data_IF_094769355385
#
_entry.id   IF_094769355385
#
_cell.length_a   1.000
_cell.length_b   1.000
_cell.length_c   1.000
_cell.angle_alpha   90.00
_cell.angle_beta   90.00
_cell.angle_gamma   90.00
#
_symmetry.space_group_name_H-M   'P 1'
#
loop_
_entity.id
_entity.type
_entity.pdbx_description
1 polymer ?
#
# COMPACT_ATOMS: atom_id res chain seq x y z
N UNK A 1 36.25 -14.69 -11.17
CA UNK A 1 35.91 -13.26 -12.36
C UNK A 1 35.73 -13.65 -13.65
N UNK A 2 36.40 -14.17 -14.67
CA UNK A 2 36.18 -14.79 -15.67
C UNK A 2 34.88 -15.18 -16.02
N UNK A 3 34.48 -16.49 -14.93
CA UNK A 3 33.29 -17.04 -15.68
C UNK A 3 32.05 -16.24 -15.25
N UNK A 4 31.88 -15.32 -14.18
CA UNK A 4 31.36 -14.33 -14.20
C UNK A 4 31.14 -13.41 -15.49
N UNK A 5 32.26 -12.65 -16.22
CA UNK A 5 32.12 -11.99 -17.18
C UNK A 5 31.61 -12.67 -18.53
N UNK A 6 32.23 -14.00 -18.87
CA UNK A 6 31.74 -14.59 -19.40
C UNK A 6 29.94 -15.54 -19.39
N UNK A 7 29.16 -15.36 -18.52
CA UNK A 7 27.90 -15.87 -18.21
C UNK A 7 27.26 -14.57 -18.85
N UNK A 8 27.39 -13.33 -18.16
CA UNK A 8 27.34 -11.93 -18.50
C UNK A 8 27.20 -11.81 -19.87
N UNK A 9 28.31 -12.03 -20.76
CA UNK A 9 28.27 -11.56 -22.30
C UNK A 9 27.67 -12.56 -23.10
N UNK A 10 27.07 -13.90 -22.88
CA UNK A 10 26.24 -14.76 -23.01
C UNK A 10 24.87 -14.86 -23.26
N UNK A 11 24.59 -13.79 -21.88
CA UNK A 11 23.32 -13.54 -21.94
C UNK A 11 23.03 -12.69 -22.49
N UNK A 12 23.75 -11.47 -22.60
CA UNK A 12 23.95 -10.03 -23.91
C UNK A 12 23.93 -10.69 -25.24
N UNK A 13 24.34 -11.47 -25.57
CA UNK A 13 24.35 -12.01 -27.11
C UNK A 13 23.13 -12.86 -27.50
N UNK A 14 22.70 -13.87 -26.09
CA UNK A 14 21.30 -14.31 -26.50
C UNK A 14 19.83 -13.23 -26.23
N UNK A 15 20.11 -12.21 -25.50
CA UNK A 15 19.01 -11.21 -26.42
C UNK A 15 19.22 -10.74 -27.67
N UNK A 16 19.88 -11.02 -28.33
CA UNK A 16 20.41 -10.42 -29.66
C UNK A 16 20.00 -11.18 -30.57
N UNK A 17 19.97 -12.85 -30.49
CA UNK A 17 19.60 -13.96 -31.02
C UNK A 17 21.09 -14.18 -31.44
N UNK A 18 22.35 -13.68 -31.02
CA UNK A 18 23.60 -13.91 -30.94
C UNK A 18 24.13 -15.32 -29.98
N UNK A 19 25.17 -16.16 -30.19
CA UNK A 19 26.02 -17.20 -29.62
C UNK A 19 27.23 -16.79 -29.58
N UNK A 20 27.26 -16.30 -27.87
CA UNK A 20 28.70 -16.62 -27.63
C UNK A 20 29.50 -17.99 -27.70
N UNK A 21 30.72 -17.53 -28.69
CA UNK A 21 31.73 -18.98 -28.57
C UNK A 21 32.80 -18.30 -27.62
N UNK A 22 33.56 -18.45 -26.89
CA UNK A 22 34.73 -18.72 -25.99
C UNK A 22 35.85 -20.41 -26.09
N UNK A 23 36.91 -19.53 -26.40
CA UNK A 23 38.18 -20.42 -25.89
C UNK A 23 39.01 -20.69 -24.96
N UNK A 24 39.65 -21.19 -24.71
CA UNK A 24 40.72 -21.22 -23.45
C UNK A 24 41.60 -20.74 -24.02
N UNK A 25 42.11 -20.55 -25.14
CA UNK A 25 43.47 -20.19 -25.75
C UNK A 25 43.65 -18.84 -24.91
N UNK A 26 45.18 -18.31 -25.09
CA UNK A 26 45.84 -17.21 -25.00
C UNK A 26 46.09 -16.72 -25.87
N UNK A 27 45.79 -14.82 -26.07
CA UNK A 27 46.30 -14.13 -26.57
C UNK A 27 48.07 -14.09 -26.76
N UNK A 28 49.06 -13.39 -27.41
CA UNK A 28 49.99 -13.03 -27.00
C UNK A 28 49.85 -11.98 -26.95
N UNK A 29 50.44 -11.49 -25.42
CA UNK A 29 50.17 -10.13 -24.70
C UNK A 29 49.49 -9.47 -23.57
N UNK A 30 48.52 -11.08 -23.03
CA UNK A 30 47.51 -11.59 -22.17
C UNK A 30 46.56 -10.62 -22.12
N UNK A 31 45.36 -11.17 -22.40
CA UNK A 31 44.36 -11.86 -21.55
C UNK A 31 43.59 -13.33 -21.61
N UNK A 32 43.04 -14.05 -20.71
CA UNK A 32 41.89 -15.08 -20.86
C UNK A 32 41.53 -15.10 -21.78
N UNK A 33 41.00 -16.07 -22.91
CA UNK A 33 39.92 -16.42 -23.70
C UNK A 33 40.13 -15.41 -25.17
N UNK A 34 39.99 -16.32 -26.15
CA UNK A 34 39.00 -15.60 -27.59
C UNK A 34 37.80 -15.95 -27.52
N UNK A 35 37.18 -14.95 -27.74
CA UNK A 35 35.90 -14.78 -28.08
C UNK A 35 35.16 -14.76 -29.30
N UNK A 36 34.62 -15.40 -29.78
CA UNK A 36 33.22 -14.89 -30.82
C UNK A 36 31.81 -14.84 -30.82
N UNK A 37 31.60 -14.19 -31.88
CA UNK A 37 29.97 -13.84 -31.76
C UNK A 37 29.28 -14.61 -33.26
N UNK A 38 28.57 -15.73 -32.99
CA UNK A 38 28.35 -15.80 -34.48
C UNK A 38 26.59 -15.80 -34.59
N UNK A 39 25.64 -15.15 -35.77
CA UNK A 39 23.98 -15.48 -35.44
C UNK A 39 23.09 -16.82 -35.41
N UNK A 40 22.34 -16.59 -35.44
CA UNK A 40 21.39 -17.75 -35.50
C UNK A 40 21.46 -18.89 -36.35
N UNK A 41 22.06 -18.84 -37.61
CA UNK A 41 22.15 -18.97 -38.77
C UNK A 41 23.60 -20.08 -38.45
N UNK A 42 24.74 -19.57 -37.43
CA UNK A 42 25.81 -19.44 -36.88
C UNK A 42 26.86 -18.95 -37.77
N UNK A 43 26.61 -18.36 -38.83
CA UNK A 43 27.14 -17.35 -39.66
C UNK A 43 28.51 -16.20 -38.51
N UNK A 44 29.64 -16.57 -38.77
CA UNK A 44 30.68 -15.28 -37.74
C UNK A 44 29.68 -13.98 -37.85
N UNK A 45 29.60 -13.02 -36.83
CA UNK A 45 29.43 -11.84 -36.78
C UNK A 45 30.56 -11.46 -36.12
N UNK A 46 31.49 -11.56 -35.30
CA UNK A 46 32.67 -10.51 -34.82
C UNK A 46 33.61 -11.50 -34.39
N UNK A 47 35.00 -11.75 -34.23
CA UNK A 47 35.75 -12.09 -33.65
C UNK A 47 35.81 -14.19 -34.22
N UNK A 48 35.54 -13.86 -35.14
CA UNK A 48 36.24 -15.24 -36.12
C UNK A 48 36.61 -15.19 -37.25
N UNK A 49 37.94 -15.47 -37.03
CA UNK A 49 39.29 -15.63 -38.39
C UNK A 49 39.52 -17.09 -38.58
N UNK A 50 40.07 -17.03 -39.69
CA UNK A 50 40.74 -18.54 -40.52
C UNK A 50 41.55 -18.91 -39.33
N UNK A 51 41.84 -18.25 -37.97
CA UNK A 51 42.68 -19.53 -37.13
C UNK A 51 41.95 -19.51 -35.77
N UNK A 52 40.57 -19.39 -36.03
CA UNK A 52 40.02 -19.57 -34.78
C UNK A 52 39.41 -18.70 -34.22
N UNK A 53 38.94 -18.39 -32.98
CA UNK A 53 38.53 -16.93 -32.28
C UNK A 53 39.03 -15.91 -32.06
N UNK A 54 39.26 -14.83 -32.30
CA UNK A 54 40.47 -13.71 -32.36
C UNK A 54 39.80 -12.06 -31.34
N UNK A 55 38.61 -12.18 -30.89
CA UNK A 55 38.28 -11.07 -30.13
C UNK A 55 38.42 -11.03 -28.49
N UNK A 56 38.86 -9.95 -27.77
CA UNK A 56 38.71 -10.34 -26.22
C UNK A 56 37.09 -10.15 -26.01
N UNK A 57 36.82 -10.36 -24.62
CA UNK A 57 35.72 -9.90 -24.08
C UNK A 57 35.26 -8.81 -24.24
N UNK A 58 36.25 -7.11 -23.85
CA UNK A 58 36.05 -5.92 -23.85
C UNK A 58 35.49 -5.44 -25.64
N UNK A 59 35.77 -6.38 -26.73
CA UNK A 59 35.73 -6.00 -28.19
C UNK A 59 34.03 -6.77 -28.23
N UNK A 60 33.93 -7.80 -27.52
CA UNK A 60 32.33 -8.09 -27.60
C UNK A 60 31.71 -7.57 -26.80
N UNK A 61 31.90 -7.20 -25.79
CA UNK A 61 30.91 -6.15 -24.86
C UNK A 61 30.91 -5.02 -25.74
N UNK A 62 32.06 -4.51 -25.97
CA UNK A 62 31.62 -2.96 -26.77
C UNK A 62 30.55 -3.34 -27.89
N UNK A 63 30.49 -4.35 -28.55
CA UNK A 63 29.67 -4.55 -29.78
C UNK A 63 28.28 -4.82 -29.25
N UNK A 64 28.07 -5.83 -28.60
CA UNK A 64 26.84 -6.17 -28.08
C UNK A 64 26.02 -4.33 -27.22
N UNK A 65 26.61 -4.07 -26.52
CA UNK A 65 26.32 -2.25 -25.99
C UNK A 65 26.50 -1.60 -27.57
N UNK A 66 26.59 -1.44 -28.57
CA UNK A 66 26.28 -0.73 -29.57
C UNK A 66 25.43 -1.04 -30.32
N UNK A 67 25.24 -2.54 -30.37
CA UNK A 67 24.16 -2.63 -31.23
C UNK A 67 22.70 -2.55 -30.66
N UNK A 68 22.58 -2.23 -29.13
CA UNK A 68 21.63 -2.35 -28.39
C UNK A 68 21.15 -0.29 -28.69
N UNK A 69 22.20 0.11 -29.40
CA UNK A 69 21.92 1.52 -29.12
C UNK A 69 21.23 1.92 -30.67
N UNK A 70 21.65 0.91 -31.32
CA UNK A 70 21.29 0.87 -32.95
C UNK A 70 20.08 0.15 -33.35
N UNK A 71 19.22 -0.84 -32.12
CA UNK A 71 18.14 -1.34 -32.42
C UNK A 71 17.40 -0.53 -31.69
N UNK A 72 17.61 0.86 -30.81
CA UNK A 72 16.77 1.32 -30.03
C UNK A 72 16.58 2.69 -31.37
N UNK A 73 17.91 2.76 -31.92
CA UNK A 73 17.28 3.82 -33.12
C UNK A 73 16.65 3.72 -34.10
N UNK A 74 16.66 1.91 -34.55
CA UNK A 74 15.55 1.44 -35.45
C UNK A 74 14.32 1.53 -35.21
N UNK A 75 13.51 1.29 -34.23
CA UNK A 75 12.42 1.68 -33.76
C UNK A 75 11.89 2.99 -33.54
N UNK A 76 12.78 3.73 -34.00
CA UNK A 76 12.25 5.41 -34.26
C UNK A 76 12.06 5.57 -35.79
N UNK A 77 12.37 4.35 -36.66
CA UNK A 77 12.07 4.70 -38.28
C UNK A 77 11.22 3.99 -39.25
N UNK A 78 10.47 3.27 -38.56
CA UNK A 78 9.84 1.92 -39.39
C UNK A 78 8.76 1.51 -39.17
N UNK A 79 7.61 3.17 -39.17
CA UNK A 79 6.08 2.91 -38.95
C UNK A 79 5.60 3.23 -40.55
N UNK A 80 5.29 2.75 -41.57
CA UNK A 80 4.77 3.38 -42.31
C UNK A 80 3.09 3.23 -41.96
N UNK A 81 2.80 4.19 -41.54
CA UNK A 81 1.08 4.76 -41.31
C UNK A 81 0.19 3.97 -42.32
N UNK A 82 -0.29 3.28 -42.70
CA UNK A 82 -1.06 2.64 -43.22
C UNK A 82 -2.11 3.44 -42.12
N UNK A 83 -3.39 4.17 -43.28
CA UNK A 83 -4.34 4.80 -42.81
C UNK A 83 -5.46 3.70 -42.79
N UNK A 84 -5.06 2.98 -41.79
CA UNK A 84 -6.39 2.16 -41.19
C UNK A 84 -7.11 3.51 -40.17
N UNK A 85 -8.06 3.75 -40.48
CA UNK A 85 -9.39 4.01 -40.13
C UNK A 85 -9.30 3.55 -38.72
N UNK A 86 -8.64 3.98 -37.08
CA UNK A 86 -8.64 2.82 -36.23
C UNK A 86 -10.33 2.66 -36.09
N UNK A 87 -11.18 1.49 -36.21
CA UNK A 87 -12.44 1.39 -35.38
C UNK A 87 -11.84 1.80 -34.04
N UNK A 88 -12.64 3.07 -33.44
CA UNK A 88 -11.85 3.41 -32.33
C UNK A 88 -12.05 1.97 -31.05
N UNK A 89 -10.43 2.28 -30.75
CA UNK A 89 -10.59 1.01 -29.53
C UNK A 89 -11.11 1.99 -28.77
N UNK A 90 -11.99 1.12 -27.83
CA UNK A 90 -12.86 1.64 -27.10
C UNK A 90 -11.92 2.15 -25.69
N UNK A 91 -12.17 3.24 -25.77
CA UNK A 91 -10.85 4.25 -24.10
C UNK A 91 -10.94 3.01 -22.68
N UNK A 92 -9.69 2.52 -22.42
CA UNK A 92 -9.71 2.06 -21.44
C UNK A 92 -10.80 2.94 -20.61
N UNK A 93 -11.65 1.77 -20.27
CA UNK A 93 -12.76 2.19 -19.10
C UNK A 93 -12.39 3.22 -18.05
N UNK A 94 -13.04 4.82 -17.91
CA UNK A 94 -12.48 5.29 -16.87
C UNK A 94 -12.14 4.32 -15.71
N UNK A 95 -10.90 4.73 -15.08
CA UNK A 95 -10.77 4.40 -13.47
C UNK A 95 -11.81 4.78 -13.18
N UNK A 96 -12.34 3.72 -12.27
CA UNK A 96 -13.58 4.28 -11.69
C UNK A 96 -13.46 5.26 -10.59
N UNK A 97 -14.29 6.29 -11.26
CA UNK A 97 -14.50 7.06 -10.24
C UNK A 97 -14.70 6.85 -8.43
N UNK A 98 -13.00 7.43 -7.53
CA UNK A 98 -13.21 7.13 -5.91
C UNK A 98 -14.62 7.44 -5.82
N UNK A 99 -15.44 6.75 -5.19
CA UNK A 99 -16.88 6.04 -4.80
C UNK A 99 -16.92 7.27 -3.53
N UNK A 100 -15.55 7.71 -3.17
CA UNK A 100 -15.35 8.34 -2.07
C UNK A 100 -15.60 9.62 -1.88
N UNK A 101 -16.44 10.25 -1.79
CA UNK A 101 -16.29 11.89 -2.01
C UNK A 101 -15.41 11.94 -0.24
N UNK A 102 -14.78 12.61 -0.27
CA UNK A 102 -13.89 13.03 0.84
C UNK A 102 -14.66 13.77 1.86
N UNK A 103 -15.69 13.92 3.36
CA UNK A 103 -16.12 14.50 4.13
C UNK A 103 -14.99 14.10 5.50
N UNK A 104 -14.30 15.26 5.58
CA UNK A 104 -13.93 15.25 6.84
C UNK A 104 -14.42 15.88 8.07
N UNK A 105 -14.76 15.32 9.38
CA UNK A 105 -15.88 15.69 10.29
C UNK A 105 -14.95 15.43 11.25
N UNK A 106 -15.21 16.70 12.58
CA UNK A 106 -14.26 16.77 13.89
C UNK A 106 -15.46 16.17 14.75
N UNK A 107 -14.86 14.98 15.96
CA UNK A 107 -15.65 15.09 17.17
C UNK A 107 -15.91 15.95 18.26
N UNK A 108 -15.10 17.33 18.06
CA UNK A 108 -15.09 18.13 19.23
C UNK A 108 -16.24 19.47 18.29
N UNK A 109 -16.21 19.46 16.80
CA UNK A 109 -16.93 20.70 16.09
C UNK A 109 -18.41 20.58 16.62
N UNK A 110 -19.08 22.00 16.46
CA UNK A 110 -20.57 21.98 16.68
C UNK A 110 -21.18 21.25 18.04
N UNK A 111 -20.44 21.02 19.31
CA UNK A 111 -21.08 20.57 20.43
C UNK A 111 -22.06 20.65 20.63
N UNK A 112 -23.34 20.09 20.66
CA UNK A 112 -24.34 20.23 21.36
C UNK A 112 -24.07 21.14 22.64
N UNK A 113 -25.34 21.77 23.41
CA UNK A 113 -25.10 22.35 24.80
C UNK A 113 -25.10 21.17 25.63
N UNK A 114 -25.99 20.11 25.73
CA UNK A 114 -25.91 18.86 26.11
C UNK A 114 -26.46 19.33 27.70
N UNK A 115 -27.55 20.52 27.99
CA UNK A 115 -27.80 20.88 29.11
C UNK A 115 -29.00 20.34 30.46
N UNK A 116 -29.80 19.53 29.42
CA UNK A 116 -30.67 18.88 30.24
C UNK A 116 -30.97 17.51 30.24
N UNK A 117 -29.94 16.55 29.15
CA UNK A 117 -29.91 15.90 28.79
C UNK A 117 -28.48 15.27 27.67
N UNK A 118 -28.38 14.32 27.53
CA UNK A 118 -27.09 13.79 26.69
C UNK A 118 -27.22 13.82 25.64
N UNK A 119 -26.80 14.25 24.51
CA UNK A 119 -26.51 14.43 23.37
C UNK A 119 -26.12 12.82 22.50
N UNK A 120 -27.03 12.15 21.87
CA UNK A 120 -26.09 10.78 21.04
C UNK A 120 -26.31 11.81 19.33
N UNK A 121 -25.10 11.23 18.51
CA UNK A 121 -24.87 11.68 17.53
C UNK A 121 -24.66 10.33 16.78
N UNK A 122 -25.43 9.82 15.70
CA UNK A 122 -24.83 8.30 15.03
C UNK A 122 -23.49 9.07 14.22
N UNK A 123 -22.71 8.26 14.06
CA UNK A 123 -21.61 8.47 13.32
C UNK A 123 -21.34 7.55 11.75
N UNK A 124 -21.99 6.14 12.44
CA UNK A 124 -21.90 5.17 11.57
C UNK A 124 -22.85 3.97 11.98
N UNK A 125 -23.43 3.50 11.12
CA UNK A 125 -24.60 2.63 11.37
C UNK A 125 -24.53 1.41 10.44
N UNK A 126 -24.05 0.72 10.95
CA UNK A 126 -24.21 -0.79 9.69
C UNK A 126 -24.41 -2.04 10.72
N UNK A 127 -24.68 -3.26 9.78
CA UNK A 127 -25.09 -4.07 10.64
C UNK A 127 -23.47 -5.05 11.07
N UNK A 128 -23.94 -5.13 12.38
CA UNK A 128 -23.00 -5.56 13.31
C UNK A 128 -22.30 -4.27 14.30
N UNK A 129 -22.14 -3.56 14.01
CA UNK A 129 -21.74 -2.07 14.48
C UNK A 129 -22.43 -0.84 14.30
N UNK A 130 -22.11 -0.32 15.57
CA UNK A 130 -23.28 1.05 15.27
C UNK A 130 -21.79 2.29 16.26
N UNK A 131 -21.55 3.31 15.45
CA UNK A 131 -20.62 4.46 16.36
C UNK A 131 -21.19 5.18 16.02
N UNK A 132 -21.78 5.69 17.88
CA UNK A 132 -22.17 7.18 17.90
C UNK A 132 -21.03 8.09 18.55
N UNK A 133 -21.14 9.25 18.58
CA UNK A 133 -20.36 10.24 19.57
C UNK A 133 -21.68 11.06 20.75
N UNK A 134 -21.39 10.52 21.84
CA UNK A 134 -22.08 11.32 23.17
C UNK A 134 -21.35 12.39 23.31
N UNK A 135 -22.39 13.48 23.54
CA UNK A 135 -21.63 14.54 24.57
C UNK A 135 -22.57 14.86 25.73
N UNK A 136 -21.92 15.02 27.31
CA UNK A 136 -22.87 15.15 28.35
C UNK A 136 -22.04 15.99 28.86
N UNK A 137 -23.02 16.99 30.42
CA UNK A 137 -22.38 18.07 30.81
C UNK A 137 -23.08 18.24 32.06
N UNK A 138 -22.41 17.30 32.86
CA UNK A 138 -22.88 17.10 34.57
C UNK A 138 -24.09 16.04 34.79
N UNK A 139 -24.47 15.01 33.89
CA UNK A 139 -25.07 14.00 33.67
C UNK A 139 -24.98 13.33 34.33
N UNK A 140 -25.54 12.34 35.09
CA UNK A 140 -25.31 10.93 35.88
C UNK A 140 -26.55 9.54 35.58
N UNK A 141 -26.35 8.94 35.74
CA UNK A 141 -27.62 7.68 35.92
C UNK A 141 -27.71 7.80 36.83
N UNK A 142 -29.22 7.54 37.01
CA UNK A 142 -30.11 7.56 38.21
C UNK A 142 -29.28 6.01 38.79
N UNK A 143 -28.94 5.68 40.15
CA UNK A 143 -28.94 4.66 40.80
C UNK A 143 -29.88 3.49 40.29
N UNK A 144 -31.46 3.68 40.70
CA UNK A 144 -31.99 3.01 40.35
C UNK A 144 -32.11 2.44 38.75
N UNK A 145 -31.93 3.61 37.84
CA UNK A 145 -32.03 3.22 36.81
C UNK A 145 -30.75 2.53 35.55
N UNK A 146 -30.13 1.37 36.20
CA UNK A 146 -28.59 0.87 35.47
C UNK A 146 -29.29 1.09 34.11
N UNK A 147 -28.25 1.45 32.82
CA UNK A 147 -28.19 0.93 31.63
C UNK A 147 -27.67 -0.56 31.37
N UNK A 148 -29.05 -1.36 30.26
CA UNK A 148 -28.12 -2.61 30.02
C UNK A 148 -28.56 -2.31 28.03
N UNK A 149 -27.39 -2.84 27.84
CA UNK A 149 -27.54 -2.95 26.30
C UNK A 149 -27.38 -4.68 25.80
N UNK A 150 -27.90 -4.71 24.89
CA UNK A 150 -27.61 -6.63 24.10
C UNK A 150 -26.45 -6.11 23.60
N UNK A 151 -25.86 -5.35 22.88
CA UNK A 151 -24.29 -5.68 22.39
C UNK A 151 -23.52 -4.98 23.26
N UNK A 152 -22.14 -5.67 22.95
CA UNK A 152 -20.99 -5.08 23.62
C UNK A 152 -20.56 -3.63 23.13
N UNK A 153 -20.19 -2.53 24.45
CA UNK A 153 -20.01 -1.58 24.32
C UNK A 153 -18.66 -1.18 24.44
N UNK A 154 -17.67 -0.72 23.15
CA UNK A 154 -16.50 -0.14 23.83
C UNK A 154 -16.70 1.31 23.71
N UNK A 155 -15.86 2.22 24.99
CA UNK A 155 -16.27 3.08 25.01
C UNK A 155 -15.07 4.11 25.11
N UNK A 156 -14.67 5.19 24.35
CA UNK A 156 -13.49 6.12 24.61
C UNK A 156 -13.86 7.55 25.73
N UNK A 157 -13.50 8.05 26.26
CA UNK A 157 -13.45 9.38 26.70
C UNK A 157 -12.58 10.49 26.22
N UNK A 158 -13.21 11.32 25.25
CA UNK A 158 -12.02 11.99 24.50
C UNK A 158 -12.06 13.46 25.18
N UNK A 159 -12.41 13.74 26.02
CA UNK A 159 -12.65 14.90 26.47
C UNK A 159 -13.52 15.30 27.79
N UNK A 160 -12.98 15.91 28.68
CA UNK A 160 -13.73 16.37 29.95
C UNK A 160 -13.43 14.96 30.78
N UNK A 161 -13.87 14.86 32.21
CA UNK A 161 -13.79 13.65 32.91
C UNK A 161 -15.16 12.78 33.35
N UNK A 162 -15.13 11.80 33.81
CA UNK A 162 -16.47 10.96 33.81
C UNK A 162 -16.22 9.85 35.30
N UNK A 163 -17.24 9.29 35.76
CA UNK A 163 -16.72 8.07 36.82
C UNK A 163 -18.23 7.12 35.99
N UNK A 164 -17.49 5.50 35.98
CA UNK A 164 -18.23 4.63 35.47
C UNK A 164 -18.10 3.89 36.42
N UNK A 165 -19.37 2.80 36.84
CA UNK A 165 -19.72 1.77 37.63
C UNK A 165 -20.03 1.16 36.55
N UNK A 166 -19.07 -0.43 36.83
CA UNK A 166 -20.10 -1.71 36.39
C UNK A 166 -20.39 -2.34 37.46
N UNK A 167 -21.58 -2.86 37.45
CA UNK A 167 -22.06 -4.37 38.21
C UNK A 167 -21.17 -5.00 39.00
N UNK A 168 -21.02 -5.08 40.21
CA UNK A 168 -20.26 -6.22 40.98
C UNK A 168 -18.49 -5.54 40.82
N UNK A 169 -18.20 -4.57 40.13
CA UNK A 169 -16.85 -4.34 39.63
C UNK A 169 -16.64 -2.87 40.93
N UNK A 170 -15.56 -1.99 40.54
CA UNK A 170 -15.22 -1.07 41.18
C UNK A 170 -15.63 -0.16 39.95
N UNK A 171 -16.02 1.55 40.62
CA UNK A 171 -16.03 2.41 39.93
C UNK A 171 -14.78 3.43 39.49
N UNK A 172 -14.77 3.41 37.99
CA UNK A 172 -13.31 3.94 37.75
C UNK A 172 -13.52 5.47 37.24
N UNK A 173 -12.35 6.50 37.16
CA UNK A 173 -12.80 7.67 36.79
C UNK A 173 -12.10 7.50 35.65
N UNK A 174 -12.40 8.06 34.59
CA UNK A 174 -11.81 8.21 32.84
C UNK A 174 -11.71 9.55 32.15
N UNK A 175 -10.21 9.63 32.08
CA UNK A 175 -9.81 11.06 31.86
C UNK A 175 -9.22 11.04 30.10
N UNK A 176 -9.45 11.87 29.11
CA UNK A 176 -9.29 12.26 28.02
C UNK A 176 -8.13 11.15 27.41
N UNK A 177 -8.82 9.81 26.68
CA UNK A 177 -7.95 8.88 26.16
C UNK A 177 -8.57 7.36 27.10
N UNK A 178 -8.96 7.68 27.94
CA UNK A 178 -9.16 6.43 28.81
C UNK A 178 -10.01 5.35 28.02
N UNK A 179 -9.99 4.06 28.29
CA UNK A 179 -11.43 3.44 27.32
C UNK A 179 -11.68 2.34 28.51
N UNK A 180 -12.83 1.69 28.04
CA UNK A 180 -13.00 0.17 28.34
C UNK A 180 -14.25 -0.40 27.43
N UNK A 181 -14.23 -1.74 28.04
CA UNK A 181 -15.22 -2.76 27.09
C UNK A 181 -16.41 -2.90 28.22
N UNK A 182 -17.73 -2.93 27.83
CA UNK A 182 -18.52 -3.23 28.35
C UNK A 182 -19.13 -4.44 28.04
N UNK A 183 -19.76 -5.33 28.35
CA UNK A 183 -20.20 -6.45 27.56
C UNK A 183 -21.24 -6.65 27.69
N UNK A 184 -22.23 -6.85 26.17
CA UNK A 184 -24.07 -7.27 26.64
C UNK A 184 -24.23 -7.54 27.65
N UNK A 185 -25.93 -7.07 27.91
CA UNK A 185 -26.57 -7.25 29.44
C UNK A 185 -26.28 -7.37 30.85
N UNK A 186 -24.55 -6.62 30.59
CA UNK A 186 -23.71 -5.49 31.87
C UNK A 186 -24.93 -4.58 32.32
N UNK A 187 -25.01 -4.52 33.62
CA UNK A 187 -25.82 -3.51 34.02
C UNK A 187 -24.51 -2.22 34.34
N UNK A 188 -24.30 -1.16 33.85
CA UNK A 188 -23.51 0.19 34.50
C UNK A 188 -23.77 1.23 34.50
N UNK A 189 -23.74 2.09 34.95
CA UNK A 189 -23.81 3.60 35.31
C UNK A 189 -22.32 4.81 35.21
N UNK A 190 -22.72 5.86 34.34
CA UNK A 190 -22.26 6.98 34.64
C UNK A 190 -22.55 7.59 35.61
N UNK A 191 -21.16 6.94 36.56
CA UNK A 191 -21.75 7.93 38.31
C UNK A 191 -21.57 9.39 38.13
N UNK A 192 -20.87 10.41 36.91
CA UNK A 192 -20.79 11.32 37.12
C UNK A 192 -20.13 11.87 35.85
N UNK A 193 -20.53 13.06 35.41
CA UNK A 193 -19.83 13.71 34.08
C UNK A 193 -19.27 15.21 34.91
N UNK A 194 -18.17 15.70 34.12
CA UNK A 194 -17.71 17.17 34.43
C UNK A 194 -19.00 18.25 34.28
N UNK A 195 -18.58 18.92 35.45
CA UNK A 195 -19.81 19.87 35.19
C UNK A 195 -19.10 21.20 34.46
N UNK A 196 -19.81 21.57 33.69
CA UNK A 196 -19.21 23.41 33.35
C UNK A 196 -18.73 23.21 32.21
N UNK A 197 -18.14 21.59 31.76
CA UNK A 197 -17.57 21.81 29.92
C UNK A 197 -18.01 20.13 30.05
N UNK A 198 -18.22 20.12 28.45
CA UNK A 198 -18.84 19.30 27.60
C UNK A 198 -18.04 17.76 27.73
N UNK A 199 -18.51 16.93 28.64
CA UNK A 199 -17.78 15.30 28.51
C UNK A 199 -18.28 14.92 26.93
N UNK A 200 -17.17 14.63 26.26
CA UNK A 200 -17.22 14.19 25.12
C UNK A 200 -16.99 12.36 24.72
N UNK A 201 -17.54 11.58 24.43
CA UNK A 201 -17.39 10.31 24.21
C UNK A 201 -17.35 9.94 23.06
N UNK A 202 -16.94 8.67 22.51
CA UNK A 202 -17.21 7.73 21.48
C UNK A 202 -17.11 6.51 21.54
N UNK A 203 -18.58 6.13 21.41
CA UNK A 203 -19.18 4.68 21.63
C UNK A 203 -18.94 3.41 20.51
N UNK A 204 -18.57 2.45 20.47
CA UNK A 204 -18.63 1.66 19.19
C UNK A 204 -19.74 0.38 20.17
N UNK A 205 -20.47 0.35 19.58
CA UNK A 205 -21.57 -0.70 19.81
C UNK A 205 -21.40 -2.28 18.80
N UNK A 206 -21.18 -3.12 19.23
CA UNK A 206 -20.83 -4.23 18.47
C UNK A 206 -21.52 -5.65 18.68
N UNK A 207 -22.44 -6.38 17.62
CA UNK A 207 -23.32 -7.38 17.74
C UNK A 207 -24.40 -7.34 16.40
#
# INVERSE_FOLDING_TARGET
MADEKNKALREMARHRGLTLKTSRRRKPGGDFGCYGLVDAAGKPVLGIGAKGLEASAGEVETFLRDAMRATWKSSAGTVKVRKIVPEARPEPAPKPKPKLKIAVANLFAKLPAARRAEAFTGLLDRPGVRIERIVSNGQATPEDEPMVQEQDEWVVLLKGEAGIRIEDSVEVTLRPGDHLTIPGGQRHWVTYTAKGEPTVWLAVHIG
#
